data_IF_569955887224
#
_entry.id   IF_569955887224
#
_cell.length_a   1.000
_cell.length_b   1.000
_cell.length_c   1.000
_cell.angle_alpha   90.00
_cell.angle_beta   90.00
_cell.angle_gamma   90.00
#
_symmetry.space_group_name_H-M   'P 1'
#
loop_
_entity.id
_entity.type
_entity.pdbx_description
1 polymer ?
#
# COMPACT_ATOMS: atom_id res chain seq x y z
N UNK A 1 -23.77 -4.61 -14.43
CA UNK A 1 -23.79 -5.30 -16.07
C UNK A 1 -25.07 -6.25 -15.19
N UNK A 2 -26.17 -6.19 -16.04
CA UNK A 2 -27.30 -6.89 -15.82
C UNK A 2 -27.28 -8.41 -16.27
N UNK A 3 -27.50 -9.37 -15.65
CA UNK A 3 -27.46 -10.86 -16.41
C UNK A 3 -28.51 -10.98 -16.95
N UNK A 4 -28.19 -11.19 -18.23
CA UNK A 4 -29.23 -11.75 -19.41
C UNK A 4 -29.16 -12.87 -19.58
N UNK A 5 -30.25 -13.64 -20.16
CA UNK A 5 -30.19 -15.08 -20.43
C UNK A 5 -29.16 -15.68 -21.38
N UNK A 6 -28.39 -14.70 -22.24
CA UNK A 6 -27.28 -15.41 -23.50
C UNK A 6 -25.93 -14.92 -22.54
N UNK A 7 -25.75 -15.13 -21.44
CA UNK A 7 -24.77 -14.84 -20.27
C UNK A 7 -24.65 -16.46 -19.93
N UNK A 8 -23.61 -17.43 -20.68
CA UNK A 8 -23.12 -18.63 -20.14
C UNK A 8 -22.54 -18.80 -18.77
N UNK A 9 -22.96 -19.08 -17.68
CA UNK A 9 -22.71 -19.33 -15.87
C UNK A 9 -22.04 -20.73 -16.64
N UNK A 10 -20.64 -21.26 -15.94
CA UNK A 10 -20.31 -22.12 -15.81
C UNK A 10 -21.17 -22.71 -15.06
N UNK A 11 -20.92 -24.52 -14.78
CA UNK A 11 -22.03 -25.43 -13.97
C UNK A 11 -21.66 -24.88 -12.69
N UNK A 12 -22.35 -25.71 -11.65
CA UNK A 12 -21.85 -25.63 -10.19
C UNK A 12 -20.33 -26.70 -9.81
N UNK A 13 -20.47 -27.81 -10.44
CA UNK A 13 -19.13 -28.73 -10.44
C UNK A 13 -17.96 -27.82 -10.89
N UNK A 14 -18.14 -27.30 -12.06
CA UNK A 14 -17.02 -26.46 -12.29
C UNK A 14 -16.14 -25.63 -10.64
N UNK A 15 -17.27 -25.33 -10.45
CA UNK A 15 -16.51 -23.80 -9.19
C UNK A 15 -16.28 -24.69 -7.94
N UNK A 16 -16.89 -26.41 -7.43
CA UNK A 16 -16.71 -26.54 -6.19
C UNK A 16 -14.82 -27.00 -6.66
N UNK A 17 -13.98 -25.88 -5.62
CA UNK A 17 -13.29 -26.71 -5.30
C UNK A 17 -12.74 -27.70 -4.04
N UNK A 18 -12.26 -28.23 -4.23
CA UNK A 18 -11.93 -29.21 -3.14
C UNK A 18 -11.83 -29.20 -1.65
N UNK A 19 -11.03 -28.35 -1.69
CA UNK A 19 -10.53 -27.58 -0.45
C UNK A 19 -9.77 -26.20 -0.22
N UNK A 20 -11.26 -25.33 0.40
CA UNK A 20 -11.13 -23.73 0.41
C UNK A 20 -10.13 -23.74 1.70
N UNK A 21 -9.23 -22.56 1.51
CA UNK A 21 -8.07 -21.78 2.30
C UNK A 21 -9.38 -21.14 3.35
N UNK A 22 -10.12 -21.92 4.23
CA UNK A 22 -10.55 -21.45 5.16
C UNK A 22 -9.57 -20.46 6.61
N UNK A 23 -8.44 -19.84 6.40
CA UNK A 23 -8.23 -18.66 7.32
C UNK A 23 -8.49 -17.74 7.79
N UNK A 24 -8.34 -17.35 8.67
CA UNK A 24 -8.81 -15.71 8.75
C UNK A 24 -7.62 -14.86 8.31
N UNK A 25 -8.17 -13.76 8.29
CA UNK A 25 -7.29 -12.60 7.54
C UNK A 25 -6.20 -12.47 7.95
N UNK A 26 -5.84 -12.35 9.13
CA UNK A 26 -4.76 -11.78 9.84
C UNK A 26 -3.72 -13.53 9.96
N UNK A 27 -3.80 -14.35 9.72
CA UNK A 27 -3.58 -15.51 9.20
C UNK A 27 -2.93 -15.66 7.93
N UNK A 28 -3.65 -15.37 7.09
CA UNK A 28 -3.75 -15.00 5.35
C UNK A 28 -2.47 -13.80 5.26
N UNK A 29 -2.46 -13.17 5.81
CA UNK A 29 -1.21 -11.74 5.88
C UNK A 29 -0.36 -12.62 6.96
N UNK A 30 -0.22 -13.12 7.53
CA UNK A 30 1.52 -13.56 8.10
C UNK A 30 1.65 -14.18 6.80
N UNK A 31 1.27 -15.34 6.33
CA UNK A 31 1.84 -16.28 5.51
C UNK A 31 1.60 -15.88 4.16
N UNK A 32 1.15 -14.92 3.29
CA UNK A 32 1.26 -14.17 2.13
C UNK A 32 2.61 -14.07 1.59
N UNK A 33 3.94 -13.81 2.28
CA UNK A 33 4.39 -13.37 1.32
C UNK A 33 5.03 -14.38 1.32
N UNK A 34 5.11 -15.98 2.03
CA UNK A 34 5.74 -16.95 1.88
C UNK A 34 5.13 -17.88 0.90
N UNK A 35 3.42 -17.56 1.03
CA UNK A 35 2.72 -18.30 -0.16
C UNK A 35 3.36 -18.07 -1.55
N UNK A 36 3.11 -16.66 -1.84
CA UNK A 36 3.69 -15.93 -3.15
C UNK A 36 5.06 -16.38 -3.38
N UNK A 37 5.95 -16.52 -2.79
CA UNK A 37 7.10 -16.82 -3.00
C UNK A 37 6.88 -18.54 -3.43
N UNK A 38 6.15 -19.14 -2.81
CA UNK A 38 6.36 -20.62 -3.33
C UNK A 38 5.54 -21.37 -4.17
N UNK A 39 4.30 -20.47 -4.37
CA UNK A 39 3.22 -20.65 -5.35
C UNK A 39 3.62 -19.42 -6.42
N UNK A 40 4.54 -18.84 -6.84
CA UNK A 40 4.95 -17.73 -7.91
C UNK A 40 4.48 -18.30 -9.00
N UNK A 41 4.65 -19.49 -9.63
CA UNK A 41 4.37 -19.87 -11.06
C UNK A 41 2.81 -19.84 -11.04
N UNK A 42 2.27 -20.59 -10.59
CA UNK A 42 0.76 -20.63 -10.57
C UNK A 42 0.16 -19.37 -10.36
N UNK A 43 0.63 -18.58 -9.65
CA UNK A 43 0.29 -16.87 -9.30
C UNK A 43 0.00 -15.86 -10.57
N UNK A 44 1.53 -16.13 -11.02
CA UNK A 44 1.77 -15.53 -12.18
C UNK A 44 0.71 -15.92 -13.84
N UNK A 45 1.20 -17.41 -13.94
CA UNK A 45 -0.36 -17.94 -14.74
C UNK A 45 -1.63 -17.21 -14.67
N UNK A 46 -2.28 -17.75 -13.75
CA UNK A 46 -3.38 -16.83 -12.86
C UNK A 46 -3.51 -15.54 -13.73
N UNK A 47 -2.61 -14.67 -12.96
CA UNK A 47 -2.71 -13.00 -13.57
C UNK A 47 -2.72 -13.00 -14.92
N UNK A 48 -1.62 -13.80 -15.19
CA UNK A 48 -1.63 -13.41 -16.95
C UNK A 48 -2.90 -13.80 -17.50
N UNK A 49 -3.50 -14.96 -17.21
CA UNK A 49 -4.36 -15.91 -18.15
C UNK A 49 -5.86 -14.88 -18.06
N UNK A 50 -5.99 -14.22 -16.42
CA UNK A 50 -7.02 -13.37 -16.33
C UNK A 50 -6.68 -11.87 -16.76
N UNK A 51 -5.51 -11.39 -16.44
CA UNK A 51 -5.32 -9.97 -17.25
C UNK A 51 -5.49 -10.06 -18.92
N UNK A 52 -5.41 -11.28 -19.82
CA UNK A 52 -5.90 -11.22 -21.28
C UNK A 52 -7.13 -11.75 -21.50
N UNK A 53 -7.90 -12.66 -20.69
CA UNK A 53 -8.76 -12.77 -20.64
C UNK A 53 -10.08 -11.76 -20.63
N UNK A 54 -9.77 -10.96 -19.78
CA UNK A 54 -10.65 -9.91 -19.02
C UNK A 54 -12.56 -10.75 -18.29
N UNK A 55 -12.42 -12.17 -19.00
CA UNK A 55 -13.14 -13.12 -17.58
C UNK A 55 -13.03 -14.03 -16.99
N UNK A 56 -13.46 -13.86 -15.83
CA UNK A 56 -12.90 -14.71 -14.78
C UNK A 56 -13.58 -16.46 -14.97
N UNK A 57 -14.79 -16.43 -15.43
CA UNK A 57 -15.07 -17.65 -16.06
C UNK A 57 -14.21 -18.61 -17.32
N UNK A 58 -13.11 -18.02 -17.62
CA UNK A 58 -12.07 -18.56 -18.46
C UNK A 58 -11.38 -19.19 -17.64
N UNK A 59 -11.13 -18.56 -16.88
CA UNK A 59 -9.82 -18.80 -15.60
C UNK A 59 -9.59 -19.68 -14.07
N UNK A 60 -10.96 -20.43 -14.08
CA UNK A 60 -11.31 -21.09 -13.29
C UNK A 60 -10.34 -22.34 -13.59
N UNK A 61 -9.92 -22.70 -14.22
CA UNK A 61 -8.74 -24.06 -13.96
C UNK A 61 -7.60 -23.53 -13.12
N UNK A 62 -6.93 -22.17 -13.84
CA UNK A 62 -5.65 -21.44 -12.87
C UNK A 62 -5.92 -21.31 -11.76
N UNK A 63 -7.36 -20.59 -11.43
CA UNK A 63 -7.45 -20.59 -9.78
C UNK A 63 -7.49 -21.94 -8.97
N UNK A 64 -7.89 -23.01 -9.31
CA UNK A 64 -7.63 -24.29 -9.26
C UNK A 64 -6.62 -24.22 -8.83
N UNK A 65 -5.94 -24.97 -9.56
CA UNK A 65 -4.37 -24.92 -9.37
C UNK A 65 -3.24 -24.00 -8.49
N UNK A 66 -3.91 -22.98 -8.31
CA UNK A 66 -3.91 -22.06 -7.47
C UNK A 66 -4.04 -22.16 -6.16
N UNK A 67 -5.34 -22.30 -5.97
CA UNK A 67 -5.62 -22.46 -4.24
C UNK A 67 -5.17 -23.82 -3.89
N UNK A 68 -4.99 -24.85 -5.07
CA UNK A 68 -4.49 -26.40 -4.42
C UNK A 68 -2.81 -26.05 -4.19
N UNK A 69 -2.41 -25.05 -4.99
CA UNK A 69 -0.82 -24.65 -4.60
C UNK A 69 -0.66 -24.36 -2.95
N UNK A 70 -1.76 -23.16 -2.63
CA UNK A 70 -1.51 -22.83 -1.23
C UNK A 70 -2.12 -23.73 -0.32
N UNK A 71 -3.12 -24.53 -0.93
CA UNK A 71 -3.90 -25.73 0.10
C UNK A 71 -2.22 -26.46 0.42
N UNK A 72 -1.62 -27.10 -0.27
CA UNK A 72 -0.35 -27.46 -0.24
C UNK A 72 0.84 -26.98 0.88
N UNK A 73 0.94 -25.60 0.91
CA UNK A 73 1.68 -24.56 1.71
C UNK A 73 1.39 -24.86 2.66
N UNK A 74 0.20 -24.33 3.16
CA UNK A 74 -0.34 -24.64 4.27
C UNK A 74 -0.32 -25.83 5.17
N UNK A 75 -0.48 -26.92 4.28
CA UNK A 75 -0.42 -28.19 5.52
C UNK A 75 0.84 -28.22 5.13
N UNK A 76 2.13 -28.18 4.39
CA UNK A 76 3.35 -28.12 4.95
C UNK A 76 3.57 -27.05 5.99
N UNK A 77 3.48 -25.73 6.48
CA UNK A 77 3.44 -24.75 6.95
C UNK A 77 3.51 -25.48 8.29
N UNK A 78 2.12 -25.97 8.57
CA UNK A 78 1.44 -26.53 9.35
C UNK A 78 2.34 -27.78 10.25
N UNK A 79 3.00 -28.30 9.36
CA UNK A 79 4.00 -29.92 9.78
C UNK A 79 5.38 -29.14 10.55
N UNK A 80 5.76 -27.77 9.88
CA UNK A 80 7.10 -27.32 9.98
C UNK A 80 6.98 -26.40 10.84
N UNK A 81 6.07 -25.33 10.98
CA UNK A 81 6.59 -24.21 11.05
C UNK A 81 5.29 -23.43 12.04
N UNK A 82 4.40 -24.19 12.08
CA UNK A 82 2.94 -23.80 13.03
C UNK A 82 3.42 -22.58 14.12
N UNK A 83 4.10 -23.32 15.39
CA UNK A 83 4.19 -22.44 16.88
C UNK A 83 4.71 -20.69 16.02
N UNK A 84 6.11 -20.53 15.23
CA UNK A 84 6.11 -19.50 14.80
C UNK A 84 4.99 -19.26 13.73
N UNK A 85 4.80 -18.75 12.88
CA UNK A 85 3.78 -18.61 11.89
C UNK A 85 2.15 -18.19 13.31
N UNK A 86 1.80 -19.10 13.90
CA UNK A 86 0.64 -18.69 14.95
C UNK A 86 0.99 -17.01 15.82
N UNK A 87 2.73 -17.05 16.29
CA UNK A 87 2.98 -16.22 17.31
C UNK A 87 2.79 -15.03 15.79
N UNK A 88 3.42 -15.03 15.25
CA UNK A 88 3.58 -13.82 14.02
C UNK A 88 1.90 -13.66 13.81
N UNK A 89 0.79 -14.73 13.28
CA UNK A 89 -0.59 -14.21 13.32
C UNK A 89 -0.96 -13.33 14.34
N UNK A 90 -0.97 -14.13 15.60
CA UNK A 90 -1.16 -13.23 16.73
C UNK A 90 -0.71 -12.16 17.16
N UNK A 91 0.54 -11.29 16.20
CA UNK A 91 0.79 -10.04 16.43
C UNK A 91 0.53 -9.33 15.53
N UNK A 92 -0.04 -10.00 14.43
CA UNK A 92 -0.77 -9.17 13.22
C UNK A 92 -2.30 -8.79 13.38
N UNK A 93 -2.92 -9.72 14.15
CA UNK A 93 -3.90 -9.44 14.52
C UNK A 93 -4.22 -8.30 15.95
N UNK A 94 -3.45 -8.39 16.74
CA UNK A 94 -3.28 -7.40 18.11
C UNK A 94 -2.59 -6.12 17.70
N UNK A 95 -2.06 -5.73 16.76
CA UNK A 95 -0.91 -4.96 16.29
C UNK A 95 -1.65 -3.78 15.59
N UNK A 96 -2.61 -3.75 14.64
CA UNK A 96 -3.00 -2.70 14.40
C UNK A 96 -4.44 -3.19 13.73
N UNK A 97 -5.77 -2.40 13.54
CA UNK A 97 -6.86 -2.56 12.95
C UNK A 97 -6.66 -2.68 11.52
N UNK A 98 -5.71 -1.82 10.71
CA UNK A 98 -5.32 -2.45 9.44
C UNK A 98 -4.81 -3.42 9.16
N UNK A 99 -4.26 -4.42 10.00
CA UNK A 99 -3.33 -5.78 10.02
C UNK A 99 -2.20 -5.45 9.11
N UNK A 100 -1.53 -4.32 9.43
CA UNK A 100 0.06 -4.38 8.90
C UNK A 100 0.50 -4.93 9.51
N UNK A 101 2.08 -5.74 8.68
CA UNK A 101 3.05 -7.08 9.40
C UNK A 101 3.70 -5.37 9.82
N UNK A 102 4.15 -5.44 11.16
CA UNK A 102 4.49 -4.65 11.99
C UNK A 102 6.22 -4.72 11.63
N UNK A 103 6.22 -3.55 10.50
CA UNK A 103 7.59 -3.59 10.33
C UNK A 103 8.09 -2.31 11.33
N UNK A 104 8.95 -3.01 12.01
CA UNK A 104 9.69 -2.13 13.36
C UNK A 104 10.32 -1.00 12.20
N UNK A 105 9.84 0.19 11.90
CA UNK A 105 10.63 0.35 10.81
C UNK A 105 12.40 0.63 11.03
N UNK A 106 13.25 0.53 10.17
CA UNK A 106 14.22 0.22 10.56
C UNK A 106 15.03 1.38 10.23
N UNK A 107 14.91 2.38 11.21
CA UNK A 107 15.34 3.74 11.48
C UNK A 107 16.90 3.38 11.39
N UNK A 108 17.47 3.57 10.10
CA UNK A 108 18.53 4.09 9.78
C UNK A 108 19.21 5.45 10.20
N UNK A 109 19.51 5.47 11.01
CA UNK A 109 20.87 6.69 11.56
C UNK A 109 22.13 7.55 10.99
N UNK A 110 21.70 7.68 9.93
CA UNK A 110 22.69 7.59 9.00
C UNK A 110 23.77 8.72 9.83
N UNK A 111 25.16 8.44 9.66
CA UNK A 111 26.44 8.91 10.05
C UNK A 111 26.76 10.30 10.00
N UNK A 112 25.95 10.71 8.55
CA UNK A 112 26.14 12.25 8.42
C UNK A 112 24.82 13.12 9.03
N UNK A 113 25.57 14.14 9.79
CA UNK A 113 24.14 15.10 9.92
C UNK A 113 23.45 15.44 9.17
N UNK A 114 22.23 15.65 8.61
CA UNK A 114 20.77 16.50 8.08
C UNK A 114 21.91 17.80 7.41
N UNK A 115 21.68 17.94 6.42
CA UNK A 115 22.11 19.10 5.59
C UNK A 115 21.32 20.21 6.46
N UNK A 116 21.98 21.47 7.01
CA UNK A 116 21.32 22.77 7.25
C UNK A 116 20.92 23.62 5.82
N UNK A 117 19.44 23.31 6.53
CA UNK A 117 18.68 24.33 5.38
C UNK A 117 18.81 25.51 5.50
N UNK A 118 19.35 26.10 4.17
CA UNK A 118 19.86 27.49 3.99
C UNK A 118 18.61 28.73 4.25
N UNK A 119 18.18 29.21 4.95
CA UNK A 119 16.87 29.97 4.88
C UNK A 119 17.78 31.26 4.22
N UNK A 120 17.16 31.90 2.68
CA UNK A 120 17.34 33.28 2.29
C UNK A 120 17.12 34.38 3.30
N UNK A 121 17.79 35.47 3.20
CA UNK A 121 17.49 36.19 4.63
C UNK A 121 16.77 37.38 3.63
N UNK A 122 15.45 37.08 3.56
CA UNK A 122 14.20 37.71 2.83
C UNK A 122 14.15 39.19 3.34
N UNK A 123 14.50 39.42 4.74
CA UNK A 123 14.05 40.96 5.45
C UNK A 123 15.48 41.72 4.00
N UNK A 124 16.62 41.57 4.59
CA UNK A 124 18.01 42.04 3.91
C UNK A 124 17.82 42.45 2.56
N UNK A 125 17.25 41.25 1.77
CA UNK A 125 16.88 41.47 0.33
C UNK A 125 15.55 42.41 0.22
N UNK A 126 14.27 42.66 0.99
CA UNK A 126 13.27 43.32 0.79
C UNK A 126 13.46 44.86 1.40
N UNK A 127 15.26 45.01 2.31
CA UNK A 127 15.62 46.38 3.04
C UNK A 127 16.20 46.96 1.34
N UNK A 128 16.82 46.29 0.65
CA UNK A 128 17.74 46.71 -0.34
C UNK A 128 16.68 47.23 -1.46
N UNK A 129 15.47 46.72 -1.46
CA UNK A 129 14.50 47.23 -2.20
C UNK A 129 13.93 47.96 -2.28
N UNK A 130 13.47 48.58 -0.91
CA UNK A 130 12.46 49.59 -0.11
C UNK A 130 13.85 50.78 -0.15
N UNK A 131 14.94 50.15 -0.48
CA UNK A 131 15.77 51.84 -0.99
C UNK A 131 15.65 52.10 -1.94
N UNK A 132 15.48 51.46 -3.07
CA UNK A 132 15.58 51.65 -4.54
C UNK A 132 13.93 52.39 -4.86
N UNK A 133 13.07 52.26 -3.60
CA UNK A 133 11.58 52.68 -4.28
C UNK A 133 11.52 54.31 -3.95
N UNK A 134 10.75 54.90 -4.50
CA UNK A 134 10.70 56.24 -4.59
C UNK A 134 9.78 56.52 -3.22
N UNK A 135 9.90 57.38 -2.50
CA UNK A 135 9.44 57.83 -1.17
C UNK A 135 8.36 57.46 -0.66
N UNK A 136 7.51 57.75 -1.72
CA UNK A 136 5.53 57.95 -1.47
C UNK A 136 5.01 56.32 -2.46
N UNK A 137 5.79 55.20 -2.63
CA UNK A 137 5.13 54.27 -3.24
C UNK A 137 4.54 53.86 -1.86
N UNK A 138 3.43 52.96 -2.44
CA UNK A 138 2.58 52.36 -1.25
C UNK A 138 2.83 51.11 -0.72
N UNK A 139 3.73 50.42 -1.60
CA UNK A 139 4.23 48.99 -0.77
C UNK A 139 5.47 49.27 -0.20
N UNK A 140 6.14 50.28 0.06
CA UNK A 140 7.20 50.79 1.06
C UNK A 140 7.16 50.15 2.68
N UNK A 141 5.05 50.20 2.92
CA UNK A 141 5.05 49.40 4.40
C UNK A 141 5.00 47.89 4.47
N UNK A 142 4.68 47.24 3.53
CA UNK A 142 4.05 46.04 3.58
C UNK A 142 6.01 45.32 3.27
N UNK A 143 6.35 44.85 4.02
CA UNK A 143 7.59 44.04 3.73
C UNK A 143 6.94 42.49 4.43
N UNK A 144 6.22 41.89 4.46
CA UNK A 144 5.54 40.98 4.68
C UNK A 144 5.94 39.92 3.69
N UNK A 145 6.42 38.42 4.02
CA UNK A 145 6.86 37.17 2.96
C UNK A 145 5.42 37.12 2.72
N UNK A 146 5.52 36.36 1.26
CA UNK A 146 4.23 35.88 0.45
C UNK A 146 3.73 35.02 0.60
N UNK A 147 4.28 34.14 1.74
CA UNK A 147 3.40 32.89 2.65
C UNK A 147 2.63 33.47 3.87
N UNK A 148 2.88 34.78 4.50
CA UNK A 148 2.71 35.54 5.26
C UNK A 148 1.15 36.08 4.64
N UNK A 149 1.29 36.64 3.43
CA UNK A 149 0.06 37.07 2.89
C UNK A 149 -0.81 36.01 2.70
N UNK A 150 -0.41 34.61 2.66
CA UNK A 150 -1.54 33.50 2.59
C UNK A 150 -2.45 33.20 3.96
N UNK A 151 -2.00 33.39 4.91
CA UNK A 151 -2.21 32.95 6.62
C UNK A 151 -3.72 33.77 6.18
N UNK A 152 -3.43 35.05 6.10
CA UNK A 152 -4.33 35.93 6.40
C UNK A 152 -6.38 36.28 5.62
N UNK A 153 -6.03 35.16 5.05
CA UNK A 153 -7.78 35.14 4.58
C UNK A 153 -8.49 34.63 5.52
N UNK A 154 -8.28 34.51 6.49
CA UNK A 154 -8.79 33.90 8.00
C UNK A 154 -9.13 35.04 8.84
N UNK A 155 -8.23 36.10 9.00
CA UNK A 155 -8.19 36.89 10.03
C UNK A 155 -8.49 38.50 9.70
N UNK A 156 -9.24 38.54 10.31
CA UNK A 156 -10.06 39.93 9.99
C UNK A 156 -9.35 41.34 11.08
#
# INVERSE_FOLDING_TARGET
MSLTKDTHLPSDEELTVPQEISLSTPWLKAVAPYMAKHCEKEANEFMLRRKESEDPRAVLKEGAALTACGVNFLQSLKRSCLPQTQKLAECVDQGSAKLYMSNKLHVYDSATPAPEVKLRDYKAEAAKVLNELPAEYHLRKDYRKYNDWRYNITES
#
